data_IF_608434983374
#
_entry.id   IF_608434983374
#
_cell.length_a   1.000
_cell.length_b   1.000
_cell.length_c   1.000
_cell.angle_alpha   90.00
_cell.angle_beta   90.00
_cell.angle_gamma   90.00
#
_symmetry.space_group_name_H-M   'P 1'
#
loop_
_entity.id
_entity.type
_entity.pdbx_description
1 polymer ?
#
# COMPACT_ATOMS: atom_id res chain seq x y z
N UNK A 1 17.76 -12.28 8.03
CA UNK A 1 16.38 -12.17 8.36
C UNK A 1 16.21 -13.25 8.91
N UNK A 2 15.10 -13.80 10.22
CA UNK A 2 15.05 -14.46 11.11
C UNK A 2 13.78 -16.17 10.59
N UNK A 3 13.93 -16.80 10.89
CA UNK A 3 13.17 -18.60 10.65
C UNK A 3 11.89 -17.86 10.68
N UNK A 4 11.68 -17.00 11.77
CA UNK A 4 10.30 -16.36 11.61
C UNK A 4 9.99 -15.82 10.75
N UNK A 5 10.82 -14.86 10.42
CA UNK A 5 10.44 -13.47 9.83
C UNK A 5 9.96 -14.62 8.11
N UNK A 6 11.09 -15.46 7.97
CA UNK A 6 10.37 -16.35 6.59
C UNK A 6 9.00 -17.33 6.78
N UNK A 7 8.60 -17.89 8.04
CA UNK A 7 7.73 -17.98 7.72
C UNK A 7 6.13 -16.88 8.19
N UNK A 8 6.57 -16.35 8.72
CA UNK A 8 5.42 -14.87 8.55
C UNK A 8 5.25 -14.33 7.05
N UNK A 9 5.91 -14.47 6.44
CA UNK A 9 6.22 -13.92 4.92
C UNK A 9 5.52 -14.49 4.07
N UNK A 10 5.46 -16.08 4.22
CA UNK A 10 5.18 -17.62 3.63
C UNK A 10 3.42 -17.12 4.12
N UNK A 11 3.11 -17.19 5.23
CA UNK A 11 1.85 -17.20 5.51
C UNK A 11 0.81 -15.85 5.38
N UNK A 12 1.74 -14.90 5.13
CA UNK A 12 0.91 -13.81 4.44
C UNK A 12 0.84 -13.87 3.26
N UNK A 13 1.67 -14.24 2.58
CA UNK A 13 1.36 -14.50 0.66
C UNK A 13 0.48 -15.43 0.87
N UNK A 14 0.80 -16.73 1.54
CA UNK A 14 -0.97 -17.88 1.27
C UNK A 14 -1.91 -17.03 1.50
N UNK A 15 -2.35 -15.93 2.74
CA UNK A 15 -3.43 -15.69 2.85
C UNK A 15 -3.70 -14.36 1.55
N UNK A 16 -2.79 -13.47 1.11
CA UNK A 16 -3.31 -12.90 0.07
C UNK A 16 -3.44 -13.35 -1.38
N UNK A 17 -2.65 -14.48 -1.54
CA UNK A 17 -2.86 -15.38 -2.38
C UNK A 17 -4.13 -15.88 -2.77
N UNK A 18 -4.62 -16.70 -1.72
CA UNK A 18 -5.90 -17.40 -1.08
C UNK A 18 -7.24 -16.50 -0.92
N UNK A 19 -7.27 -15.14 -0.83
CA UNK A 19 -7.83 -14.19 -1.06
C UNK A 19 -8.30 -13.96 -2.30
N UNK A 20 -7.29 -13.38 -3.39
CA UNK A 20 -6.78 -13.39 -4.33
C UNK A 20 -7.68 -14.38 -5.38
N UNK A 21 -7.54 -15.78 -5.50
CA UNK A 21 -7.84 -16.81 -5.74
C UNK A 21 -9.42 -16.70 -5.97
N UNK A 22 -9.51 -16.74 -4.59
CA UNK A 22 -11.28 -16.87 -4.40
C UNK A 22 -11.94 -15.53 -5.17
N UNK A 23 -11.16 -14.40 -4.91
CA UNK A 23 -11.87 -12.89 -6.07
C UNK A 23 -12.01 -12.81 -7.41
N UNK A 24 -10.87 -13.86 -7.86
CA UNK A 24 -10.34 -13.82 -8.77
C UNK A 24 -11.15 -13.76 -10.19
N UNK A 25 -12.66 -14.02 -10.15
CA UNK A 25 -13.77 -13.83 -11.26
C UNK A 25 -14.17 -12.37 -11.11
N UNK A 26 -14.14 -12.05 -9.93
CA UNK A 26 -13.97 -9.60 -10.27
C UNK A 26 -13.17 -9.43 -10.94
N UNK A 27 -12.33 -9.78 -11.29
CA UNK A 27 -10.72 -9.04 -11.83
C UNK A 27 -11.05 -9.54 -13.51
N UNK A 28 -11.69 -10.71 -13.45
CA UNK A 28 -12.41 -11.21 -14.49
C UNK A 28 -13.27 -10.51 -15.56
N UNK A 29 -14.05 -9.83 -14.57
CA UNK A 29 -15.44 -8.34 -15.01
C UNK A 29 -14.49 -6.70 -15.14
N UNK A 30 -13.47 -6.70 -14.77
CA UNK A 30 -13.50 -5.68 -15.50
C UNK A 30 -12.72 -5.01 -16.35
N UNK A 31 -13.87 -3.90 -17.32
CA UNK A 31 -13.65 -3.53 -18.79
C UNK A 31 -11.82 -3.33 -19.00
N UNK A 32 -11.78 -2.41 -19.93
CA UNK A 32 -10.29 -1.86 -20.26
C UNK A 32 -10.12 -0.93 -19.53
N UNK A 33 -11.19 0.08 -19.21
CA UNK A 33 -10.76 1.43 -18.31
C UNK A 33 -11.08 1.07 -17.43
N UNK A 34 -11.86 -0.12 -16.59
CA UNK A 34 -11.86 -0.02 -15.33
C UNK A 34 -10.05 -0.89 -14.75
N UNK A 35 -9.47 -1.46 -16.01
CA UNK A 35 -8.13 -2.12 -15.51
C UNK A 35 -7.41 -0.82 -15.55
N UNK A 36 -7.24 0.04 -16.21
CA UNK A 36 -6.94 1.41 -16.76
C UNK A 36 -7.20 1.93 -15.14
N UNK A 37 -7.74 2.55 -14.71
CA UNK A 37 -8.25 3.77 -13.78
C UNK A 37 -7.51 2.64 -12.49
N UNK A 38 -7.61 1.21 -12.59
CA UNK A 38 -7.11 0.66 -11.18
C UNK A 38 -5.73 0.96 -11.19
N UNK A 39 -4.87 0.26 -12.06
CA UNK A 39 -3.52 0.88 -12.38
C UNK A 39 -3.00 1.98 -12.47
N UNK A 40 -3.64 2.75 -12.89
CA UNK A 40 -3.79 4.47 -12.33
C UNK A 40 -3.83 5.17 -10.86
N UNK A 41 -4.52 4.47 -10.46
CA UNK A 41 -4.83 4.32 -8.83
C UNK A 41 -3.98 4.00 -8.53
N UNK A 42 -3.50 2.51 -8.71
CA UNK A 42 -2.34 2.15 -7.83
C UNK A 42 -0.84 2.90 -7.79
N UNK A 43 -0.87 3.31 -9.63
CA UNK A 43 0.67 3.80 -9.64
C UNK A 43 0.80 5.41 -9.15
N UNK A 44 -0.08 5.97 -8.89
CA UNK A 44 -0.53 7.06 -8.21
C UNK A 44 -0.38 7.17 -6.76
N UNK A 45 -1.46 6.09 -6.03
CA UNK A 45 -1.28 6.15 -4.44
C UNK A 45 0.01 5.79 -4.05
N UNK A 46 0.70 4.81 -4.70
CA UNK A 46 2.73 4.08 -5.04
C UNK A 46 3.56 5.45 -4.58
N UNK A 47 2.86 6.30 -5.63
CA UNK A 47 3.90 7.51 -6.20
C UNK A 47 3.37 9.02 -5.15
N UNK A 48 2.44 8.64 -4.52
CA UNK A 48 2.02 9.75 -3.51
C UNK A 48 2.41 9.56 -2.32
N UNK A 49 2.27 8.16 -2.34
CA UNK A 49 3.20 7.72 -0.45
C UNK A 49 4.56 7.99 -0.55
N UNK A 50 5.21 7.36 -1.65
CA UNK A 50 6.35 7.41 -1.72
C UNK A 50 7.07 8.90 -1.31
N UNK A 51 6.44 9.90 -2.43
CA UNK A 51 7.11 11.47 -2.18
C UNK A 51 6.59 11.88 -0.52
N UNK A 52 5.19 11.37 0.14
CA UNK A 52 5.33 12.15 1.24
C UNK A 52 6.35 11.04 2.30
N UNK A 53 6.77 9.58 2.19
CA UNK A 53 7.38 9.14 3.28
C UNK A 53 9.12 9.93 2.79
N UNK A 54 9.55 9.75 1.49
CA UNK A 54 10.63 10.52 1.14
C UNK A 54 11.17 12.00 1.63
N UNK A 55 9.79 12.69 1.11
CA UNK A 55 9.67 14.14 1.48
C UNK A 55 9.94 14.42 3.09
N UNK A 56 9.11 13.52 3.64
CA UNK A 56 9.11 13.83 4.93
C UNK A 56 10.06 13.33 5.75
N UNK A 57 11.28 12.31 5.34
CA UNK A 57 12.22 12.11 6.08
C UNK A 57 13.55 12.55 5.88
N UNK A 58 13.47 13.82 4.70
CA UNK A 58 14.45 14.82 4.38
C UNK A 58 13.99 15.59 5.47
N UNK A 59 12.73 16.09 5.34
CA UNK A 59 12.45 16.97 6.73
C UNK A 59 12.55 16.69 7.99
N UNK A 60 12.78 15.48 8.12
CA UNK A 60 12.75 14.96 9.64
C UNK A 60 14.38 15.10 10.31
N UNK A 61 15.54 15.02 8.87
CA UNK A 61 16.61 14.98 9.06
C UNK A 61 17.14 16.49 9.17
N UNK A 62 17.01 16.98 8.88
CA UNK A 62 17.11 18.38 9.04
C UNK A 62 17.14 19.10 10.79
N UNK A 63 16.03 18.18 11.30
CA UNK A 63 15.61 19.18 12.36
C UNK A 63 15.89 18.26 13.60
N UNK A 64 15.74 16.97 13.60
CA UNK A 64 15.71 15.82 14.42
C UNK A 64 16.85 14.87 13.92
N UNK A 65 17.40 14.37 15.54
CA UNK A 65 18.66 13.34 15.33
C UNK A 65 18.40 12.30 16.15
N UNK A 66 19.08 11.02 16.41
CA UNK A 66 18.93 9.66 17.83
C UNK A 66 17.48 9.73 17.33
N UNK A 67 16.94 8.70 18.85
CA UNK A 67 16.13 7.94 18.85
C UNK A 67 14.63 8.82 18.04
N UNK A 68 14.73 9.98 18.13
CA UNK A 68 13.18 10.57 18.30
C UNK A 68 13.10 11.13 16.49
N UNK A 69 14.10 10.84 15.43
CA UNK A 69 13.74 10.62 13.91
C UNK A 69 13.51 9.06 13.78
N UNK A 70 13.88 8.25 14.16
CA UNK A 70 13.31 6.86 14.40
C UNK A 70 11.98 6.74 14.72
N UNK A 71 11.67 7.22 15.67
CA UNK A 71 9.90 7.22 16.09
C UNK A 71 9.59 7.78 15.09
N UNK A 72 9.93 9.31 14.38
CA UNK A 72 8.70 9.81 13.73
C UNK A 72 8.42 9.59 12.51
N UNK A 73 10.10 8.53 11.91
CA UNK A 73 9.81 7.89 10.44
C UNK A 73 9.21 7.58 10.60
N UNK A 74 8.76 6.47 11.89
CA UNK A 74 7.88 5.30 11.36
C UNK A 74 6.69 5.82 11.17
N UNK A 75 6.09 7.21 11.93
CA UNK A 75 5.22 7.52 11.97
C UNK A 75 4.58 7.92 10.53
N UNK A 76 5.60 8.63 9.89
CA UNK A 76 5.47 9.23 8.82
C UNK A 76 5.39 7.92 7.66
N UNK A 77 5.81 6.98 7.61
CA UNK A 77 5.56 5.97 6.50
C UNK A 77 4.06 5.23 7.02
N UNK A 78 3.77 5.02 8.05
CA UNK A 78 2.07 4.76 8.20
C UNK A 78 1.84 6.08 8.03
N UNK A 79 1.69 7.36 8.12
CA UNK A 79 0.94 8.46 7.20
C UNK A 79 1.22 8.36 5.92
N UNK A 80 2.32 7.77 5.06
CA UNK A 80 2.10 8.15 3.61
C UNK A 80 1.31 6.54 3.51
N UNK A 81 1.51 5.57 3.97
CA UNK A 81 0.86 4.77 3.22
C UNK A 81 -0.61 4.55 3.54
N UNK A 82 -1.61 5.27 4.76
CA UNK A 82 -2.81 5.54 4.82
C UNK A 82 -2.86 6.95 3.82
N UNK A 83 -2.85 7.49 3.14
CA UNK A 83 -2.85 8.40 2.16
C UNK A 83 -2.66 7.84 0.96
N UNK A 84 -1.54 7.18 0.43
CA UNK A 84 -1.71 6.39 -0.64
C UNK A 84 -3.18 5.27 -0.67
N UNK A 85 -3.49 4.64 0.48
CA UNK A 85 -4.96 4.02 0.62
C UNK A 85 -5.89 4.50 0.36
N UNK A 86 -5.99 5.92 0.96
CA UNK A 86 -6.73 6.86 0.71
C UNK A 86 -7.02 7.39 -0.91
N UNK A 87 -6.01 7.35 -1.31
CA UNK A 87 -6.47 7.51 -2.69
C UNK A 87 -6.38 6.72 -3.55
N UNK A 88 -5.99 5.26 -3.44
CA UNK A 88 -6.12 4.26 -4.20
C UNK A 88 -8.16 4.15 -3.92
N UNK A 89 -8.16 4.02 -2.74
CA UNK A 89 -10.12 3.56 -2.56
C UNK A 89 -10.56 4.01 -2.99
N UNK A 90 -10.33 5.77 -4.15
CA UNK A 90 -10.75 6.37 -4.76
C UNK A 90 -10.93 6.02 -6.38
N UNK A 91 -10.25 5.43 -6.65
CA UNK A 91 -9.80 5.23 -7.64
C UNK A 91 -9.89 3.29 -7.99
N UNK A 92 -10.52 2.47 -7.05
CA UNK A 92 -11.08 1.21 -7.26
C UNK A 92 -12.00 1.21 -7.82
N UNK A 93 -12.31 0.23 -8.69
CA UNK A 93 -13.40 0.23 -9.50
C UNK A 93 -14.26 -0.55 -8.75
N UNK A 94 -15.66 -0.10 -8.78
CA UNK A 94 -16.65 -1.08 -8.18
C UNK A 94 -16.85 -2.10 -7.91
N UNK A 95 -16.40 -3.51 -8.94
CA UNK A 95 -16.39 -4.55 -8.74
C UNK A 95 -15.40 -5.13 -7.87
N UNK A 96 -14.17 -4.72 -7.36
CA UNK A 96 -13.19 -4.56 -6.46
C UNK A 96 -13.38 -4.11 -4.94
N UNK A 97 -14.18 -2.82 -5.03
CA UNK A 97 -14.06 -2.51 -3.48
C UNK A 97 -14.43 -3.62 -2.17
N UNK A 98 -15.64 -4.59 -3.08
CA UNK A 98 -15.67 -5.62 -2.17
C UNK A 98 -14.87 -6.61 -1.62
N UNK A 99 -13.31 -6.69 -2.33
CA UNK A 99 -12.20 -6.99 -1.75
C UNK A 99 -11.45 -6.41 -0.70
N UNK A 100 -11.22 -4.92 -0.93
CA UNK A 100 -10.07 -4.13 -0.03
C UNK A 100 -11.67 -3.36 1.12
N UNK A 101 -12.59 -3.57 1.16
CA UNK A 101 -13.92 -3.57 2.16
C UNK A 101 -13.47 -4.32 3.51
#
# INVERSE_FOLDING_TARGET
>A
MSVLSIVLLILTLLVVGLRFYMHRHRFAELSKGEWLKYILGFVLSVAVATAVILGGKVVLQLYLSGWLYSVLSIVLIIFGIVIGSLIFLKFIPNPLKSFYE
#
